data_IF_886424707171
#
_entry.id   IF_886424707171
#
_cell.length_a   1.000
_cell.length_b   1.000
_cell.length_c   1.000
_cell.angle_alpha   90.00
_cell.angle_beta   90.00
_cell.angle_gamma   90.00
#
_symmetry.space_group_name_H-M   'P 1'
#
loop_
_entity.id
_entity.type
_entity.pdbx_description
1 polymer ?
#
# COMPACT_ATOMS: atom_id res chain seq x y z
N UNK A 1 46.07 33.23 -0.26
CA UNK A 1 44.73 32.30 -0.42
C UNK A 1 43.35 32.44 -0.23
N UNK A 2 42.34 31.77 -0.92
CA UNK A 2 40.77 31.91 -1.00
C UNK A 2 40.28 31.42 0.38
N UNK A 3 39.42 32.56 0.62
CA UNK A 3 38.75 32.36 1.95
C UNK A 3 37.86 31.38 2.80
N UNK A 4 37.30 30.44 1.37
CA UNK A 4 36.74 29.00 1.47
C UNK A 4 37.63 27.89 2.07
N UNK A 5 39.16 28.04 2.06
CA UNK A 5 40.04 27.42 3.27
C UNK A 5 39.75 27.24 3.80
N UNK A 6 39.33 28.75 5.09
CA UNK A 6 39.85 28.90 6.02
C UNK A 6 38.22 29.02 7.06
N UNK A 7 37.47 28.68 6.60
CA UNK A 7 35.49 28.55 7.03
C UNK A 7 35.54 27.50 7.26
N UNK A 8 34.99 27.34 8.22
CA UNK A 8 34.08 25.80 8.60
C UNK A 8 33.09 25.73 7.29
N UNK A 9 32.77 24.51 6.64
CA UNK A 9 31.50 24.22 6.24
C UNK A 9 30.36 24.40 6.87
N UNK A 10 29.60 24.88 6.09
CA UNK A 10 28.34 25.24 6.97
C UNK A 10 27.69 23.67 7.15
N UNK A 11 26.77 23.72 8.58
CA UNK A 11 26.26 22.68 8.80
C UNK A 11 25.80 21.97 8.09
N UNK A 12 25.72 21.08 7.40
CA UNK A 12 24.46 19.94 6.68
C UNK A 12 23.35 19.72 7.27
N UNK A 13 21.67 20.14 7.14
CA UNK A 13 20.95 20.68 7.73
C UNK A 13 20.53 18.67 7.41
N UNK A 14 20.26 18.54 9.21
CA UNK A 14 19.83 17.36 9.04
C UNK A 14 18.55 16.86 8.29
N UNK A 15 18.27 16.48 7.32
CA UNK A 15 16.68 15.97 6.58
C UNK A 15 15.96 15.19 7.24
N UNK A 16 14.60 16.06 7.57
CA UNK A 16 13.55 15.29 8.12
C UNK A 16 13.54 14.19 7.63
N UNK A 17 13.60 13.11 8.67
CA UNK A 17 12.63 11.31 8.33
C UNK A 17 11.89 11.39 7.79
N UNK A 18 11.46 11.19 6.46
CA UNK A 18 10.81 11.18 5.41
C UNK A 18 9.61 10.19 6.24
N UNK A 19 8.38 10.78 5.99
CA UNK A 19 6.82 10.38 6.41
C UNK A 19 6.49 8.47 6.11
N UNK A 20 6.85 7.97 6.35
CA UNK A 20 6.67 6.30 6.06
C UNK A 20 5.44 6.18 6.17
N UNK A 21 4.19 6.18 4.42
CA UNK A 21 3.10 5.80 4.96
C UNK A 21 2.82 4.35 5.33
N UNK A 22 3.26 3.68 4.52
CA UNK A 22 2.90 2.24 4.78
C UNK A 22 3.88 1.52 5.90
N UNK A 23 4.39 2.32 6.69
CA UNK A 23 4.73 1.53 8.15
C UNK A 23 4.23 2.64 9.10
N UNK A 24 3.20 2.11 10.48
CA UNK A 24 2.65 2.45 10.95
C UNK A 24 3.41 3.29 11.64
N UNK A 25 3.13 4.38 11.63
CA UNK A 25 4.54 5.42 13.24
C UNK A 25 4.43 4.42 14.25
N UNK A 26 5.68 4.95 14.88
CA UNK A 26 6.17 4.19 15.83
C UNK A 26 4.97 4.11 17.14
N UNK A 27 4.17 5.43 16.99
CA UNK A 27 3.24 5.42 18.17
C UNK A 27 1.72 4.87 17.29
N UNK A 28 1.57 4.42 16.53
CA UNK A 28 0.47 4.06 15.79
C UNK A 28 1.08 2.43 15.69
N UNK A 29 1.48 1.86 16.34
CA UNK A 29 1.41 0.29 15.81
C UNK A 29 0.15 -0.11 16.65
N UNK A 30 -0.85 -0.51 15.52
CA UNK A 30 -1.62 -0.73 15.83
C UNK A 30 -2.11 -1.85 17.00
N UNK A 31 -1.97 -1.78 18.43
CA UNK A 31 -2.21 -2.67 19.37
C UNK A 31 -3.21 -3.97 18.87
N UNK A 32 -3.02 -5.09 18.78
CA UNK A 32 -3.37 -5.95 18.33
C UNK A 32 -5.07 -6.24 18.82
N UNK A 33 -6.29 -6.23 18.14
CA UNK A 33 -7.63 -6.12 18.56
C UNK A 33 -7.36 -6.92 20.04
N UNK A 34 -8.26 -6.19 20.99
CA UNK A 34 -7.92 -6.89 22.37
C UNK A 34 -8.66 -8.26 21.94
N UNK A 35 -7.49 -9.02 22.25
CA UNK A 35 -8.09 -10.78 22.33
C UNK A 35 -6.92 -10.89 21.55
N UNK A 36 -6.48 -11.00 20.82
CA UNK A 36 -4.99 -11.10 19.76
C UNK A 36 -3.85 -11.47 20.71
N UNK A 37 -3.62 -13.16 20.74
CA UNK A 37 -2.62 -13.43 21.44
C UNK A 37 -1.17 -12.88 20.01
N UNK A 38 0.02 -12.76 20.92
CA UNK A 38 1.12 -12.77 19.88
C UNK A 38 1.26 -13.41 18.93
N UNK A 39 0.70 -14.43 18.70
CA UNK A 39 0.85 -15.60 17.86
C UNK A 39 -0.10 -15.37 16.50
N UNK A 40 -1.06 -14.93 17.00
CA UNK A 40 -1.99 -14.55 16.34
C UNK A 40 -1.75 -13.55 15.32
N UNK A 41 -1.07 -12.65 15.80
CA UNK A 41 -0.73 -11.39 15.19
C UNK A 41 0.16 -11.89 13.99
N UNK A 42 1.14 -12.88 14.10
CA UNK A 42 2.37 -13.27 14.05
C UNK A 42 2.13 -13.88 12.39
N UNK A 43 0.68 -14.23 12.66
CA UNK A 43 -0.11 -15.45 11.36
C UNK A 43 -0.70 -14.32 10.73
N UNK A 44 -1.21 -13.50 11.14
CA UNK A 44 -2.17 -12.12 10.21
C UNK A 44 -1.17 -11.57 9.16
N UNK A 45 0.01 -11.20 10.26
CA UNK A 45 1.62 -10.64 9.27
C UNK A 45 2.07 -11.47 8.51
N UNK A 46 2.24 -12.94 8.77
CA UNK A 46 2.22 -14.17 7.48
C UNK A 46 1.60 -14.06 6.34
N UNK A 47 0.05 -14.29 6.75
CA UNK A 47 -0.60 -14.04 5.84
C UNK A 47 -0.72 -12.19 4.62
N UNK A 48 -0.67 -11.63 5.26
CA UNK A 48 -0.08 -10.42 4.64
C UNK A 48 0.50 -9.97 3.89
N UNK A 49 2.33 -10.75 3.78
CA UNK A 49 2.99 -10.99 3.39
C UNK A 49 3.13 -11.65 2.31
N UNK A 50 2.25 -13.02 2.38
CA UNK A 50 2.02 -14.51 1.30
C UNK A 50 0.96 -13.37 0.68
N UNK A 51 -0.14 -12.71 0.71
CA UNK A 51 -0.78 -12.29 -0.29
C UNK A 51 -0.81 -10.97 -1.16
N UNK A 52 0.33 -10.21 -0.80
CA UNK A 52 1.02 -9.03 -1.82
C UNK A 52 2.18 -9.87 -2.41
N UNK A 53 2.99 -11.15 -2.06
CA UNK A 53 3.63 -11.92 -2.90
C UNK A 53 2.82 -12.47 -3.95
N UNK A 54 1.93 -12.97 -3.91
CA UNK A 54 0.84 -13.57 -4.99
C UNK A 54 0.27 -12.76 -5.64
N UNK A 55 0.29 -11.45 -5.22
CA UNK A 55 -0.51 -10.51 -6.09
C UNK A 55 0.81 -9.77 -7.35
N UNK A 56 1.91 -9.88 -6.40
CA UNK A 56 3.11 -9.27 -7.00
C UNK A 56 3.62 -10.55 -8.54
N UNK A 57 3.36 -11.31 -8.04
CA UNK A 57 3.94 -12.35 -8.90
C UNK A 57 2.90 -13.16 -9.92
N UNK A 58 1.72 -14.02 -9.38
CA UNK A 58 0.69 -14.26 -10.13
C UNK A 58 0.59 -13.76 -11.69
N UNK A 59 -0.10 -12.29 -11.79
CA UNK A 59 -0.16 -11.57 -12.72
C UNK A 59 1.07 -11.93 -14.01
N UNK A 60 2.35 -12.26 -13.86
CA UNK A 60 3.21 -12.58 -14.92
C UNK A 60 3.10 -13.49 -15.17
N UNK A 61 1.87 -14.54 -14.52
CA UNK A 61 2.30 -15.68 -15.04
C UNK A 61 0.92 -16.33 -15.79
N UNK A 62 1.16 -16.82 -16.82
CA UNK A 62 -0.15 -17.41 -18.10
C UNK A 62 -1.37 -18.18 -16.96
N UNK A 63 -2.57 -17.30 -17.12
CA UNK A 63 -3.48 -17.80 -17.01
C UNK A 63 -4.08 -19.38 -16.01
N UNK A 64 -3.48 -20.16 -17.03
CA UNK A 64 -3.90 -21.38 -16.91
C UNK A 64 -2.65 -22.40 -16.02
N UNK A 65 -1.75 -21.62 -15.41
CA UNK A 65 -0.78 -21.70 -14.88
C UNK A 65 -0.74 -21.34 -13.29
N UNK A 66 -1.39 -20.22 -13.27
CA UNK A 66 -1.77 -19.51 -11.68
C UNK A 66 -2.11 -20.07 -10.77
N UNK A 67 -2.60 -21.03 -10.77
CA UNK A 67 -3.55 -21.97 -9.33
C UNK A 67 -2.17 -22.64 -9.27
N UNK A 68 -1.50 -23.30 -9.54
CA UNK A 68 -0.74 -24.41 -9.72
C UNK A 68 0.42 -23.55 -8.84
N UNK A 69 1.14 -21.89 -9.58
CA UNK A 69 1.55 -21.20 -8.81
C UNK A 69 1.88 -20.83 -7.48
N UNK A 70 0.20 -20.36 -7.37
CA UNK A 70 -0.27 -19.84 -6.09
C UNK A 70 0.10 -21.04 -5.02
N UNK A 71 -0.55 -22.48 -5.31
CA UNK A 71 -0.25 -23.59 -4.37
C UNK A 71 1.23 -23.85 -3.72
N UNK A 72 2.39 -23.99 -5.09
CA UNK A 72 3.59 -23.72 -4.84
C UNK A 72 4.30 -22.87 -3.85
N UNK A 73 3.64 -21.40 -4.02
CA UNK A 73 4.24 -20.81 -3.33
C UNK A 73 3.57 -20.45 -1.97
N UNK A 74 2.34 -20.96 -1.43
CA UNK A 74 1.68 -21.38 0.29
C UNK A 74 2.53 -22.76 0.61
N UNK A 75 2.54 -24.10 -0.12
CA UNK A 75 3.41 -24.74 0.28
C UNK A 75 4.62 -24.90 0.65
N UNK A 76 5.29 -23.39 0.44
CA UNK A 76 6.70 -23.22 0.60
C UNK A 76 6.77 -22.58 2.45
N UNK A 77 6.00 -22.01 2.59
CA UNK A 77 5.04 -21.24 3.88
C UNK A 77 5.04 -22.14 5.32
N UNK A 78 5.91 -21.85 6.39
CA UNK A 78 5.70 -22.52 7.51
C UNK A 78 5.11 -21.76 8.27
N UNK A 79 4.84 -20.62 8.18
CA UNK A 79 3.90 -19.73 8.85
C UNK A 79 3.16 -19.51 8.52
N UNK A 80 2.32 -20.54 7.40
CA UNK A 80 0.32 -20.17 7.53
C UNK A 80 -0.21 -21.87 7.33
N UNK A 81 -0.93 -21.87 7.91
CA UNK A 81 -1.32 -23.16 7.66
C UNK A 81 -2.37 -23.88 6.30
N UNK A 82 -2.33 -25.03 6.45
CA UNK A 82 -2.79 -25.57 4.34
C UNK A 82 -4.38 -25.13 4.12
N UNK A 83 -4.82 -24.92 5.48
CA UNK A 83 -6.05 -24.42 5.19
C UNK A 83 -6.32 -23.33 4.79
N UNK A 84 -5.83 -22.23 5.99
CA UNK A 84 -5.88 -21.00 5.80
C UNK A 84 -4.64 -20.61 4.06
N UNK A 85 -3.98 -21.19 4.00
CA UNK A 85 -3.15 -20.82 2.19
C UNK A 85 -4.11 -21.47 1.91
N UNK A 86 -4.97 -22.24 1.40
CA UNK A 86 -6.10 -22.64 0.38
C UNK A 86 -7.16 -21.30 0.14
N UNK A 87 -7.53 -20.75 1.21
CA UNK A 87 -8.45 -19.90 1.33
C UNK A 87 -7.69 -18.28 1.26
N UNK A 88 -6.56 -18.15 1.08
CA UNK A 88 -5.51 -17.47 0.69
C UNK A 88 -5.82 -17.68 -0.71
N UNK A 89 -5.46 -18.19 -1.50
CA UNK A 89 -5.32 -18.56 -2.92
C UNK A 89 -6.67 -17.98 -3.34
N UNK A 90 -7.53 -18.71 -2.92
CA UNK A 90 -9.13 -18.50 -3.56
C UNK A 90 -9.20 -17.09 -3.81
N UNK A 91 -9.34 -16.12 -2.36
CA UNK A 91 -9.12 -14.56 -2.24
C UNK A 91 -8.43 -14.22 -3.20
N UNK A 92 -7.53 -14.04 -3.73
CA UNK A 92 -6.56 -13.50 -4.48
C UNK A 92 -6.87 -13.72 -5.64
N UNK A 93 -7.12 -15.41 -6.38
CA UNK A 93 -7.65 -15.36 -7.55
C UNK A 93 -8.51 -14.56 -7.80
N UNK A 94 -9.80 -14.74 -6.93
CA UNK A 94 -11.16 -13.71 -6.90
C UNK A 94 -10.72 -12.60 -7.07
N UNK A 95 -10.38 -11.35 -6.14
CA UNK A 95 -9.40 -10.17 -6.88
C UNK A 95 -8.76 -10.16 -7.85
N UNK A 96 -7.77 -10.81 -8.60
CA UNK A 96 -7.39 -10.68 -10.03
C UNK A 96 -8.65 -11.17 -10.91
N UNK A 97 -9.54 -11.71 -11.01
CA UNK A 97 -10.75 -11.53 -11.99
C UNK A 97 -11.71 -10.72 -11.53
N UNK A 98 -11.54 -9.62 -10.66
CA UNK A 98 -12.51 -8.49 -10.84
C UNK A 98 -11.61 -7.59 -12.12
N UNK A 99 -13.50 -7.64 -12.93
CA UNK A 99 -13.41 -6.71 -14.31
C UNK A 99 -12.16 -5.37 -13.95
N UNK A 100 -13.04 -5.05 -12.68
CA UNK A 100 -12.31 -3.51 -11.87
C UNK A 100 -10.78 -2.99 -11.26
N UNK A 101 -10.91 -4.48 -11.80
CA UNK A 101 -9.31 -4.61 -11.55
C UNK A 101 -8.00 -5.05 -12.75
N UNK A 102 -8.96 -4.80 -13.65
CA UNK A 102 -8.04 -6.05 -15.04
C UNK A 102 -6.51 -4.84 -15.00
N UNK A 103 -6.64 -4.19 -15.13
CA UNK A 103 -5.56 -3.13 -15.79
C UNK A 103 -4.66 -2.69 -14.51
N UNK A 104 -4.97 -3.19 -13.30
CA UNK A 104 -4.27 -3.26 -12.30
C UNK A 104 -3.44 -4.89 -12.18
N UNK A 105 -4.15 -5.89 -12.85
CA UNK A 105 -3.67 -6.65 -13.30
C UNK A 105 -2.81 -7.32 -14.38
N UNK A 106 -2.91 -5.94 -15.76
CA UNK A 106 -2.66 -6.32 -17.12
C UNK A 106 -0.71 -6.61 -16.67
N UNK A 107 0.23 -6.75 -18.20
CA UNK A 107 1.57 -6.98 -17.97
C UNK A 107 2.31 -4.84 -18.00
N UNK A 108 1.55 -4.17 -18.30
CA UNK A 108 2.07 -2.48 -18.08
C UNK A 108 1.50 -1.98 -16.44
N UNK A 109 1.14 -2.91 -15.96
CA UNK A 109 1.04 -2.47 -13.87
C UNK A 109 1.90 -2.81 -13.49
N UNK A 110 2.60 -1.80 -12.88
CA UNK A 110 3.63 -2.16 -11.99
C UNK A 110 3.37 -2.63 -10.53
N UNK A 111 4.04 -3.36 -9.61
CA UNK A 111 3.91 -3.92 -8.57
C UNK A 111 4.86 -3.34 -7.98
N UNK A 112 4.83 -3.09 -6.46
CA UNK A 112 5.82 -2.99 -5.73
C UNK A 112 6.65 -1.34 -5.76
N UNK A 113 6.17 -0.31 -5.96
CA UNK A 113 6.70 1.02 -6.69
C UNK A 113 7.06 1.71 -5.53
N UNK A 114 8.35 1.81 -5.62
CA UNK A 114 8.89 3.33 -4.46
C UNK A 114 8.66 4.55 -5.27
N UNK A 115 7.97 5.40 -4.36
CA UNK A 115 7.77 6.51 -4.34
C UNK A 115 8.34 7.44 -3.43
N UNK A 116 8.32 9.05 -3.98
CA UNK A 116 9.32 9.81 -2.69
C UNK A 116 9.05 10.97 -3.19
N UNK A 117 8.94 11.85 -2.38
CA UNK A 117 8.94 13.37 -2.40
C UNK A 117 8.51 14.36 -1.03
N UNK A 118 7.95 15.19 -1.62
CA UNK A 118 7.44 16.16 -0.53
C UNK A 118 5.95 16.74 -0.75
N UNK A 119 5.53 16.31 0.41
CA UNK A 119 3.71 16.94 0.11
C UNK A 119 4.13 17.71 1.81
N UNK A 120 2.87 18.97 1.22
CA UNK A 120 2.92 19.90 2.54
C UNK A 120 4.17 20.20 3.28
N UNK A 121 5.41 20.18 2.28
CA UNK A 121 6.54 20.95 3.08
C UNK A 121 7.70 19.44 3.88
N UNK A 122 6.79 18.39 4.35
CA UNK A 122 7.61 17.07 4.32
C UNK A 122 8.11 16.26 3.45
N UNK A 123 8.79 16.10 3.78
CA UNK A 123 9.62 14.68 2.89
C UNK A 123 8.74 13.20 3.09
N UNK A 124 8.54 12.71 2.12
CA UNK A 124 7.43 11.27 2.04
C UNK A 124 8.16 10.09 1.33
N UNK A 125 8.13 9.19 1.78
CA UNK A 125 8.80 7.78 1.07
C UNK A 125 8.06 6.65 1.47
N UNK A 126 7.17 6.23 0.70
CA UNK A 126 7.05 4.99 0.66
C UNK A 126 6.70 3.77 -0.56
N UNK A 127 6.14 2.83 -0.73
CA UNK A 127 6.14 1.63 -1.57
C UNK A 127 4.46 1.64 -2.22
N UNK A 128 4.07 1.43 -3.31
CA UNK A 128 3.07 1.32 -3.58
C UNK A 128 2.63 -0.24 -4.46
N UNK A 129 1.69 -0.94 -4.03
CA UNK A 129 1.78 -2.27 -4.29
C UNK A 129 1.29 -2.50 -5.72
N UNK A 130 0.18 -1.85 -6.05
CA UNK A 130 0.09 -1.57 -7.28
C UNK A 130 -0.31 0.08 -8.38
N UNK A 131 1.12 -0.14 -9.12
CA UNK A 131 0.40 0.98 -9.55
C UNK A 131 0.11 1.12 -11.28
N UNK A 132 -0.66 1.37 -11.96
CA UNK A 132 -1.10 1.13 -13.33
C UNK A 132 -1.27 2.95 -14.07
N UNK A 133 -0.50 2.97 -14.90
CA UNK A 133 -0.87 4.25 -15.85
C UNK A 133 -0.90 4.29 -17.28
N UNK A 134 -2.42 4.62 -17.47
CA UNK A 134 -3.20 4.85 -18.66
C UNK A 134 -3.17 5.86 -19.28
N UNK A 135 -4.28 6.27 -20.06
CA UNK A 135 -4.68 7.61 -20.88
C UNK A 135 -5.09 8.28 -20.07
N UNK A 136 -4.41 9.51 -19.64
CA UNK A 136 -5.72 10.35 -18.57
C UNK A 136 -6.03 9.90 -17.70
N UNK A 137 -5.50 9.11 -17.08
CA UNK A 137 -5.79 8.71 -15.46
C UNK A 137 -4.90 7.07 -15.03
N UNK A 138 -4.37 7.35 -13.54
CA UNK A 138 -3.59 6.45 -13.09
C UNK A 138 -3.64 5.86 -12.04
N UNK A 139 -4.12 4.80 -11.77
CA UNK A 139 -4.71 3.63 -10.92
C UNK A 139 -3.76 3.92 -9.85
N UNK A 140 -3.68 3.91 -8.55
CA UNK A 140 -3.05 3.17 -7.30
C UNK A 140 -3.62 2.75 -6.26
N UNK A 141 -3.42 0.84 -6.27
CA UNK A 141 -3.92 0.32 -5.37
C UNK A 141 -3.39 -0.18 -4.33
N UNK A 142 -3.37 -0.16 -2.95
CA UNK A 142 -3.05 -1.29 -2.03
C UNK A 142 -3.94 -2.55 -1.52
N UNK A 143 -3.96 -3.17 -1.30
CA UNK A 143 -4.38 -4.47 -1.33
C UNK A 143 -4.35 -4.90 0.76
N UNK A 144 -5.31 -5.21 1.49
CA UNK A 144 -6.22 -5.52 2.74
C UNK A 144 -6.23 -6.76 3.10
N UNK A 145 -5.87 -7.59 3.89
CA UNK A 145 -5.93 -8.89 3.86
C UNK A 145 -6.38 -9.24 4.91
N UNK A 146 -7.15 -8.33 5.92
CA UNK A 146 -8.33 -8.23 7.11
C UNK A 146 -9.60 -8.03 6.47
N UNK A 147 -10.47 -8.46 7.53
CA UNK A 147 -11.58 -7.90 6.92
C UNK A 147 -12.42 -6.30 7.04
N UNK A 148 -12.80 -6.14 6.01
CA UNK A 148 -13.30 -4.71 5.67
C UNK A 148 -14.10 -4.46 6.87
N UNK A 149 -13.73 -3.11 7.13
CA UNK A 149 -13.91 -2.51 8.45
C UNK A 149 -15.11 -1.54 7.80
N UNK A 150 -16.09 -1.02 8.96
CA UNK A 150 -17.32 -0.18 8.28
C UNK A 150 -17.21 1.38 8.21
N UNK A 151 -16.02 1.31 9.11
CA UNK A 151 -15.10 2.92 8.62
C UNK A 151 -14.00 2.57 8.31
N UNK A 152 -13.37 3.26 7.71
CA UNK A 152 -12.19 3.28 6.87
C UNK A 152 -10.93 3.89 7.40
N UNK A 153 -9.82 3.16 8.16
CA UNK A 153 -8.86 3.73 9.16
C UNK A 153 -8.40 5.39 8.69
N UNK A 154 -8.25 6.07 9.14
CA UNK A 154 -7.68 7.60 8.77
C UNK A 154 -5.96 7.00 8.60
N UNK A 155 -5.37 6.70 8.96
CA UNK A 155 -3.95 6.16 8.33
C UNK A 155 -4.20 5.28 7.00
N UNK A 156 -5.06 4.62 6.73
CA UNK A 156 -5.21 4.54 5.24
C UNK A 156 -5.47 5.49 4.37
N UNK A 157 -6.34 5.97 4.76
CA UNK A 157 -6.72 7.44 3.84
C UNK A 157 -5.58 8.35 3.58
N UNK A 158 -4.91 8.27 4.89
CA UNK A 158 -3.64 9.34 4.83
C UNK A 158 -2.67 8.73 3.93
N UNK A 159 -2.70 7.39 3.86
CA UNK A 159 -1.61 6.96 2.85
C UNK A 159 -1.79 6.85 1.55
N UNK A 160 -3.05 6.78 0.99
CA UNK A 160 -3.64 7.09 -0.22
C UNK A 160 -3.63 8.33 -0.47
N UNK A 161 -4.02 8.81 0.14
CA UNK A 161 -3.93 10.96 -0.05
C UNK A 161 -2.20 11.43 -0.32
N UNK A 162 -1.54 10.54 0.60
CA UNK A 162 0.16 11.15 0.44
C UNK A 162 0.76 10.40 -1.23
N UNK A 163 0.16 9.23 -1.46
CA UNK A 163 0.66 8.38 -2.67
C UNK A 163 -0.24 9.39 -3.87
N UNK A 164 -1.17 9.60 -3.86
CA UNK A 164 -1.91 10.40 -5.10
C UNK A 164 -0.78 11.61 -4.98
N UNK A 165 -0.82 12.36 -3.29
CA UNK A 165 -0.27 13.80 -4.11
C UNK A 165 1.28 14.02 -4.61
N UNK A 166 1.84 12.81 -4.48
CA UNK A 166 3.57 12.50 -5.00
C UNK A 166 3.00 12.42 -6.11
N UNK A 167 1.93 11.19 -6.97
CA UNK A 167 1.65 10.89 -8.08
C UNK A 167 1.29 12.23 -9.02
N UNK A 168 0.09 13.02 -8.53
CA UNK A 168 -0.20 14.05 -9.07
C UNK A 168 1.28 14.95 -9.46
N UNK A 169 2.38 15.13 -8.55
CA UNK A 169 3.43 15.54 -9.32
C UNK A 169 4.05 14.89 -10.55
N UNK A 170 4.08 13.81 -10.53
CA UNK A 170 4.68 13.01 -11.53
C UNK A 170 3.48 13.14 -13.03
N UNK A 171 2.27 13.32 -12.35
CA UNK A 171 1.06 13.12 -13.70
C UNK A 171 0.68 14.34 -13.45
N UNK A 172 0.52 15.57 -13.52
CA UNK A 172 -0.03 16.46 -13.82
C UNK A 172 -1.34 16.53 -14.38
N UNK A 173 -1.46 15.83 -15.34
CA UNK A 173 -2.74 16.06 -16.26
C UNK A 173 -3.55 14.50 -16.09
N UNK A 174 -3.04 13.42 -15.43
CA UNK A 174 -4.00 12.47 -15.17
C UNK A 174 -4.66 12.35 -13.79
N UNK A 175 -5.65 11.73 -13.74
CA UNK A 175 -6.68 11.70 -12.65
C UNK A 175 -6.26 10.76 -11.97
N UNK A 176 -5.75 10.61 -10.59
CA UNK A 176 -5.22 10.06 -9.73
C UNK A 176 -6.27 9.20 -8.93
N UNK A 177 -6.55 7.66 -9.42
CA UNK A 177 -7.67 6.98 -8.79
C UNK A 177 -7.20 6.13 -7.85
N UNK A 178 -7.34 6.14 -6.30
CA UNK A 178 -7.08 5.32 -5.06
C UNK A 178 -7.85 4.20 -4.70
N UNK A 179 -7.03 3.30 -4.75
CA UNK A 179 -8.00 2.05 -4.46
C UNK A 179 -7.62 1.18 -2.89
N UNK A 180 -8.51 0.78 -2.20
CA UNK A 180 -8.40 -0.25 -1.00
C UNK A 180 -8.68 -1.08 -1.54
N UNK A 181 -8.19 -2.06 -1.75
CA UNK A 181 -8.79 -3.57 -2.05
C UNK A 181 -8.79 -4.59 -1.22
N UNK A 182 -10.26 -4.68 -0.67
CA UNK A 182 -10.20 -5.76 0.15
C UNK A 182 -10.43 -7.18 0.12
N UNK A 183 -9.16 -8.06 0.33
CA UNK A 183 -9.18 -9.19 -0.29
C UNK A 183 -10.19 -10.69 0.35
N UNK A 184 -10.08 -10.58 1.15
CA UNK A 184 -10.98 -11.03 1.79
C UNK A 184 -12.59 -11.03 1.92
N UNK A 185 -12.97 -9.62 1.63
CA UNK A 185 -14.32 -9.16 1.51
C UNK A 185 -14.49 -9.34 -0.55
N UNK A 186 -13.39 -9.08 -1.00
CA UNK A 186 -13.50 -9.26 -2.54
C UNK A 186 -14.29 -8.16 -2.68
N UNK A 187 -13.88 -6.71 -1.59
CA UNK A 187 -14.40 -5.28 -2.19
C UNK A 187 -13.32 -4.80 -2.38
N UNK A 188 -13.99 -3.71 -3.62
CA UNK A 188 -13.13 -2.31 -3.72
C UNK A 188 -13.65 -1.18 -3.22
N UNK A 189 -12.92 -0.43 -2.36
CA UNK A 189 -12.92 1.09 -1.82
C UNK A 189 -12.31 2.25 -2.54
N UNK A 190 -13.23 2.60 -3.59
CA UNK A 190 -12.17 4.38 -3.85
C UNK A 190 -12.78 5.04 -2.76
N UNK A 191 -11.28 5.77 -2.78
CA UNK A 191 -11.57 7.18 -1.64
C UNK A 191 -11.77 8.22 -3.01
N UNK A 192 -12.18 8.75 -2.71
CA UNK A 192 -13.01 10.35 -3.40
C UNK A 192 -11.67 11.40 -2.95
N UNK A 193 -11.58 12.10 -3.95
CA UNK A 193 -10.35 13.39 -3.96
C UNK A 193 -10.94 14.39 -2.69
N UNK A 194 -11.99 14.32 -2.19
CA UNK A 194 -12.18 15.61 -1.04
C UNK A 194 -11.59 14.09 0.32
N UNK A 195 -12.15 12.89 0.09
CA UNK A 195 -11.47 12.16 1.24
C UNK A 195 -9.97 12.52 1.77
N UNK A 196 -9.04 12.45 0.50
CA UNK A 196 -7.87 12.24 0.51
C UNK A 196 -7.06 13.68 0.93
N UNK A 197 -7.89 14.81 0.38
CA UNK A 197 -7.55 16.32 0.38
C UNK A 197 -7.96 16.26 2.06
N UNK A 198 -8.87 16.03 2.65
CA UNK A 198 -9.12 15.98 3.95
C UNK A 198 -8.31 15.20 5.23
N UNK A 199 -7.87 14.15 4.58
CA UNK A 199 -6.53 13.25 4.88
C UNK A 199 -5.22 13.97 4.98
N UNK A 200 -4.85 15.10 4.05
CA UNK A 200 -3.79 15.92 3.77
C UNK A 200 -3.92 17.06 5.03
N UNK A 201 -4.83 17.31 5.55
CA UNK A 201 -4.79 18.84 6.60
C UNK A 201 -4.77 17.95 7.34
N UNK A 202 -3.34 18.16 8.74
CA UNK A 202 -3.16 17.93 9.78
C UNK A 202 -4.65 18.18 10.93
N UNK A 203 -5.44 18.97 10.46
CA UNK A 203 -6.01 20.12 11.21
C UNK A 203 -7.64 19.42 11.31
N UNK A 204 -8.40 18.21 10.89
CA UNK A 204 -9.11 17.89 10.63
C UNK A 204 -9.18 16.44 11.22
N UNK A 205 -8.65 15.66 11.99
CA UNK A 205 -9.02 14.50 12.25
C UNK A 205 -9.80 14.16 13.77
N UNK A 206 -10.90 14.23 13.46
CA UNK A 206 -11.68 13.83 15.19
C UNK A 206 -11.11 12.95 15.88
N UNK A 207 -10.25 13.47 16.98
CA UNK A 207 -9.50 12.06 17.71
C UNK A 207 -8.61 12.62 18.32
N UNK A 208 -8.23 13.93 18.63
CA UNK A 208 -7.29 14.07 19.72
C UNK A 208 -7.81 15.56 20.72
N UNK A 209 -8.37 14.99 21.92
CA UNK A 209 -8.76 15.55 22.90
C UNK A 209 -8.73 14.85 23.78
#
# INVERSE_FOLDING_TARGET
>A
KPLWLEQPAPVEPSPPRPLRPSQPDEGARMAPAPGTGIGAASTAMARGRLAHRLFEILPAIAPSQRADAARRMVASQTDVSAEAGGVLIDDVMKVMAMPALADLFSERALAEVSISGVVGGDGVAGQIDRLYVGAGQVLVADFKTGPMPQVTPAAYTRQMALYAALLEQIYPDDDIVTLLVWTEAAQIQELSADARQAALNPGDLPGTA
#
